data_IF_981994468885
#
_entry.id   IF_981994468885
#
_cell.length_a   1.000
_cell.length_b   1.000
_cell.length_c   1.000
_cell.angle_alpha   90.00
_cell.angle_beta   90.00
_cell.angle_gamma   90.00
#
_symmetry.space_group_name_H-M   'P 1'
#
loop_
_entity.id
_entity.type
_entity.pdbx_description
1 polymer ?
#
# COMPACT_ATOMS: atom_id res chain seq x y z
N UNK A 1 10.92 -2.42 18.81
CA UNK A 1 10.67 -2.57 17.15
C UNK A 1 9.35 -2.91 16.98
N UNK A 2 8.69 -2.02 16.32
CA UNK A 2 7.42 -2.10 15.57
C UNK A 2 7.41 -3.01 14.68
N UNK A 3 6.09 -4.35 14.46
CA UNK A 3 6.28 -4.90 13.21
C UNK A 3 5.61 -4.43 12.47
N UNK A 4 5.87 -3.42 11.55
CA UNK A 4 4.75 -2.84 10.36
C UNK A 4 5.18 -3.38 9.04
N UNK A 5 3.69 -3.36 8.74
CA UNK A 5 3.99 -4.11 7.07
C UNK A 5 3.10 -2.98 6.02
N UNK A 6 3.29 -2.89 4.90
CA UNK A 6 2.66 -2.49 4.19
C UNK A 6 2.00 -3.65 2.98
N UNK A 7 0.94 -3.70 3.50
CA UNK A 7 0.01 -4.47 1.65
C UNK A 7 -0.82 -3.24 0.32
N UNK A 8 -0.31 -3.98 -0.61
CA UNK A 8 -1.13 -3.14 -1.66
C UNK A 8 -1.56 -4.01 -2.32
N UNK A 9 -3.23 -3.72 -2.69
CA UNK A 9 -3.68 -4.51 -4.06
C UNK A 9 -4.87 -3.74 -4.38
N UNK A 10 -5.63 -4.20 -5.44
CA UNK A 10 -6.07 -3.63 -6.99
C UNK A 10 -7.72 -2.85 -5.54
N UNK A 11 -8.13 -1.35 -5.74
CA UNK A 11 -9.43 -1.51 -6.04
C UNK A 11 -10.37 -0.59 -6.73
N UNK A 12 -11.42 -0.28 -6.31
CA UNK A 12 -12.56 0.15 -7.80
C UNK A 12 -12.82 2.16 -7.48
N UNK A 13 -12.26 2.59 -6.35
CA UNK A 13 -12.47 4.31 -6.37
C UNK A 13 -11.34 4.54 -5.44
N UNK A 14 -10.84 5.78 -5.90
CA UNK A 14 -9.76 6.23 -5.52
C UNK A 14 -9.55 7.56 -5.08
N UNK A 15 -9.68 8.20 -3.79
CA UNK A 15 -9.25 9.47 -3.34
C UNK A 15 -8.51 10.55 -3.71
N UNK A 16 -7.75 10.04 -4.00
CA UNK A 16 -5.98 10.76 -3.59
C UNK A 16 -5.07 10.48 -4.46
N UNK A 17 -4.67 11.35 -5.42
CA UNK A 17 -3.36 10.76 -5.93
C UNK A 17 -2.03 10.66 -5.23
N UNK A 18 -1.28 9.31 -5.76
CA UNK A 18 -0.01 8.83 -5.31
C UNK A 18 0.81 9.64 -6.35
N UNK A 19 1.77 10.38 -5.22
CA UNK A 19 2.76 10.90 -5.85
C UNK A 19 3.67 10.41 -6.66
N UNK A 20 4.78 10.20 -7.45
CA UNK A 20 5.72 9.78 -7.41
C UNK A 20 7.12 10.11 -7.11
N UNK A 21 6.99 10.97 -6.46
CA UNK A 21 8.28 11.25 -5.67
C UNK A 21 8.44 10.56 -4.17
N UNK A 22 6.94 10.64 -3.53
CA UNK A 22 6.55 10.01 -2.49
C UNK A 22 6.82 8.26 -2.69
N UNK A 23 6.57 7.61 -3.82
CA UNK A 23 6.72 6.42 -3.93
C UNK A 23 8.79 5.88 -4.36
N UNK A 24 9.13 7.08 -4.94
CA UNK A 24 10.48 6.77 -4.86
C UNK A 24 11.06 6.84 -4.16
N UNK A 25 10.87 7.77 -2.94
CA UNK A 25 11.15 8.34 -1.32
C UNK A 25 11.74 6.90 -0.62
N UNK A 26 10.32 5.78 -0.53
CA UNK A 26 10.06 5.12 0.47
C UNK A 26 10.64 4.01 -0.60
N UNK A 27 11.63 3.09 -0.32
CA UNK A 27 11.64 1.95 -0.82
C UNK A 27 10.67 0.72 -0.78
N UNK A 28 10.67 0.20 0.68
CA UNK A 28 9.17 -0.52 0.08
C UNK A 28 7.78 -0.38 -0.71
N UNK A 29 7.70 0.93 -0.74
CA UNK A 29 6.19 1.28 -1.06
C UNK A 29 6.66 1.48 -2.69
N UNK A 30 8.19 2.11 -2.83
CA UNK A 30 8.60 2.04 -4.52
C UNK A 30 8.19 0.06 -5.11
N UNK A 31 9.13 -0.63 -3.96
CA UNK A 31 8.86 -2.12 -4.29
C UNK A 31 7.15 -2.71 -4.49
N UNK A 32 6.10 -2.20 -3.57
CA UNK A 32 4.88 -2.61 -3.72
C UNK A 32 4.56 -2.46 -4.72
N UNK A 33 4.72 -0.96 -5.57
CA UNK A 33 3.94 -0.55 -6.37
C UNK A 33 4.56 -0.92 -7.52
N UNK A 34 5.80 -1.67 -7.58
CA UNK A 34 6.64 -2.26 -8.99
C UNK A 34 5.80 -3.34 -9.20
N UNK A 35 5.44 -4.54 -7.97
CA UNK A 35 4.86 -5.68 -7.70
C UNK A 35 3.81 -5.03 -8.30
N UNK A 36 2.78 -4.61 -7.96
CA UNK A 36 1.61 -4.33 -8.04
C UNK A 36 1.08 -3.92 -9.51
N UNK A 37 2.07 -2.91 -9.98
CA UNK A 37 2.25 -2.63 -11.65
C UNK A 37 2.52 -4.19 -12.40
N UNK A 38 3.21 -4.96 -12.16
CA UNK A 38 3.31 -6.10 -13.18
C UNK A 38 1.90 -7.29 -13.00
N UNK A 39 1.58 -6.88 -11.81
CA UNK A 39 0.35 -8.18 -11.25
C UNK A 39 -0.47 -7.67 -12.24
N UNK A 40 -0.83 -6.26 -12.22
CA UNK A 40 -2.13 -6.02 -12.94
C UNK A 40 -1.62 -6.36 -14.52
N UNK A 41 -0.79 -5.87 -15.46
CA UNK A 41 -0.13 -6.57 -16.90
C UNK A 41 -0.30 -7.83 -17.14
N UNK A 42 0.24 -8.97 -15.76
CA UNK A 42 -0.04 -10.38 -15.78
C UNK A 42 -1.81 -10.40 -15.46
N UNK A 43 -2.34 -9.89 -14.63
CA UNK A 43 -3.77 -9.53 -15.01
C UNK A 43 -4.29 -9.52 -15.99
N UNK A 44 -3.83 -8.92 -16.74
CA UNK A 44 -5.05 -8.68 -18.23
C UNK A 44 -4.36 -9.22 -19.07
N UNK A 45 -3.15 -10.02 -19.11
CA UNK A 45 -2.91 -11.35 -20.18
C UNK A 45 -3.53 -12.60 -19.29
N UNK A 46 -3.77 -13.20 -17.83
CA UNK A 46 -4.31 -14.13 -17.66
C UNK A 46 -5.71 -14.32 -17.45
N UNK A 47 -6.79 -13.17 -17.21
CA UNK A 47 -7.78 -12.60 -16.16
C UNK A 47 -7.89 -13.22 -15.05
N UNK A 48 -6.84 -12.90 -14.69
CA UNK A 48 -6.93 -12.99 -12.57
C UNK A 48 -7.02 -11.33 -12.50
N UNK A 49 -7.88 -11.56 -11.26
CA UNK A 49 -8.99 -9.97 -11.26
C UNK A 49 -7.78 -9.30 -9.41
N UNK A 50 -7.56 -10.66 -9.14
CA UNK A 50 -7.51 -10.73 -7.30
C UNK A 50 -5.83 -11.08 -7.05
N UNK A 51 -5.47 -9.79 -6.99
CA UNK A 51 -3.80 -10.06 -6.56
C UNK A 51 -3.65 -8.86 -5.22
N UNK A 52 -2.36 -9.55 -4.40
CA UNK A 52 -2.22 -8.85 -3.10
C UNK A 52 -0.92 -9.20 -3.13
N UNK A 53 -0.26 -8.12 -2.05
CA UNK A 53 1.36 -8.06 -1.84
C UNK A 53 1.91 -7.39 -0.45
N UNK A 54 2.57 -7.68 0.06
CA UNK A 54 2.68 -7.13 1.43
C UNK A 54 4.43 -7.42 1.58
N UNK A 55 4.84 -6.50 2.14
CA UNK A 55 6.34 -5.90 2.74
C UNK A 55 6.85 -5.39 3.92
N UNK A 56 7.31 -5.96 4.35
CA UNK A 56 7.56 -5.41 5.89
C UNK A 56 8.83 -4.25 5.71
N UNK A 57 8.67 -3.24 6.61
CA UNK A 57 8.61 -2.05 6.55
C UNK A 57 9.90 -1.58 7.90
N UNK A 58 10.83 -0.96 7.86
CA UNK A 58 11.93 -0.64 8.42
C UNK A 58 11.32 0.91 9.17
N UNK A 59 12.08 0.65 10.32
CA UNK A 59 11.38 1.90 11.21
C UNK A 59 11.44 3.29 10.15
N UNK A 60 12.64 3.81 9.94
CA UNK A 60 12.43 5.30 8.90
C UNK A 60 11.00 5.46 8.16
N UNK A 61 11.09 3.73 7.01
CA UNK A 61 10.09 4.24 6.07
C UNK A 61 8.45 3.91 6.54
N UNK A 62 8.40 3.39 8.12
CA UNK A 62 7.47 3.95 9.07
C UNK A 62 6.96 4.98 8.99
N UNK A 63 8.09 5.99 9.77
CA UNK A 63 8.06 7.52 10.07
C UNK A 63 7.37 8.42 8.73
N UNK A 64 8.03 7.67 7.43
CA UNK A 64 7.75 8.40 6.02
C UNK A 64 6.33 8.18 5.28
N UNK A 65 5.96 6.79 5.87
CA UNK A 65 4.23 6.85 5.53
C UNK A 65 3.31 7.10 6.25
N UNK A 66 3.46 7.56 7.48
CA UNK A 66 2.74 7.82 8.27
C UNK A 66 2.28 8.98 8.15
N UNK A 67 2.40 9.74 7.73
CA UNK A 67 1.86 10.93 6.99
C UNK A 67 0.54 10.31 5.78
N UNK A 68 0.83 9.49 4.48
CA UNK A 68 0.09 9.28 4.02
C UNK A 68 -1.37 8.28 3.97
N UNK A 69 -0.76 7.76 5.47
CA UNK A 69 -1.90 7.19 5.98
C UNK A 69 -2.65 7.78 7.15
N UNK A 70 -2.54 9.31 7.20
CA UNK A 70 -2.84 10.09 8.51
C UNK A 70 -4.67 10.45 7.83
N UNK A 71 -5.35 10.10 7.21
CA UNK A 71 -6.68 10.12 6.56
C UNK A 71 -7.10 8.87 6.37
N UNK A 72 -6.63 7.52 6.43
CA UNK A 72 -6.90 6.26 6.47
C UNK A 72 -8.03 6.05 7.32
N UNK A 73 -8.69 4.94 6.77
CA UNK A 73 -9.61 4.32 7.30
C UNK A 73 -9.21 3.26 8.35
N UNK A 74 -9.13 3.77 9.88
CA UNK A 74 -8.65 2.84 10.67
C UNK A 74 -9.40 1.93 10.93
N UNK A 75 -8.76 0.53 11.65
CA UNK A 75 -9.14 -0.42 12.16
C UNK A 75 -8.26 -0.89 13.54
N UNK A 76 -8.53 -1.47 14.48
CA UNK A 76 -7.59 -1.74 15.69
C UNK A 76 -8.53 -3.20 15.84
N UNK A 77 -8.00 -4.42 16.38
CA UNK A 77 -8.01 -5.57 16.73
C UNK A 77 -7.06 -5.76 18.20
N UNK A 78 -7.40 -6.96 18.59
CA UNK A 78 -6.25 -7.30 19.65
C UNK A 78 -4.88 -8.00 19.35
N UNK A 79 -4.77 -7.52 17.76
CA UNK A 79 -3.30 -8.08 17.41
C UNK A 79 -2.75 -7.24 16.58
N UNK A 80 -3.45 -5.92 15.98
CA UNK A 80 -2.68 -5.20 15.40
C UNK A 80 -3.79 -3.87 15.25
N UNK A 81 -3.12 -2.96 14.62
CA UNK A 81 -3.81 -1.58 14.28
C UNK A 81 -3.54 -1.58 12.76
N UNK A 82 -4.61 -0.94 11.86
CA UNK A 82 -4.39 -0.79 10.82
C UNK A 82 -5.04 0.30 10.23
N UNK A 83 -4.34 0.85 8.99
CA UNK A 83 -4.91 1.80 7.95
C UNK A 83 -4.82 1.77 6.61
N UNK A 84 -6.17 2.00 6.23
CA UNK A 84 -6.29 1.46 4.23
C UNK A 84 -6.28 3.04 3.80
N UNK A 85 -5.69 3.30 3.06
CA UNK A 85 -6.00 4.77 2.30
C UNK A 85 -6.28 4.43 0.68
N UNK A 86 -7.24 4.74 -0.21
CA UNK A 86 -7.26 4.29 -1.37
C UNK A 86 -6.69 5.50 -2.31
N UNK A 87 -5.50 4.72 -3.42
CA UNK A 87 -5.30 6.46 -3.83
C UNK A 87 -5.18 5.67 -6.00
N UNK A 88 -4.98 6.92 -6.37
CA UNK A 88 -4.36 6.58 -7.97
C UNK A 88 -2.84 6.58 -8.21
N UNK A 89 -2.23 5.59 -8.92
CA UNK A 89 -1.20 5.98 -9.07
C UNK A 89 -1.09 4.89 -10.32
N UNK A 90 -0.31 6.22 -11.42
CA UNK A 90 -0.51 6.25 -13.07
C UNK A 90 -1.80 5.18 -13.58
N UNK A 91 -2.51 6.87 -13.45
CA UNK A 91 -4.29 5.99 -13.53
C UNK A 91 -4.75 4.69 -13.15
N UNK A 92 -4.32 4.00 -12.11
CA UNK A 92 -5.30 2.93 -11.39
C UNK A 92 -5.19 3.23 -9.94
N UNK A 93 -6.50 2.35 -9.62
CA UNK A 93 -6.57 2.37 -8.49
C UNK A 93 -6.11 1.34 -7.32
N UNK A 94 -5.50 1.63 -6.38
CA UNK A 94 -4.58 0.62 -5.44
C UNK A 94 -4.77 1.09 -3.89
N UNK A 95 -5.41 0.60 -3.27
CA UNK A 95 -5.54 0.36 -1.86
C UNK A 95 -3.96 0.02 -1.40
N UNK A 96 -3.96 1.21 -0.50
CA UNK A 96 -2.67 0.78 0.62
C UNK A 96 -2.95 0.33 1.73
N UNK A 97 -2.69 -0.74 2.82
CA UNK A 97 -2.99 -0.98 3.93
C UNK A 97 -1.56 -0.78 4.71
N UNK A 98 -1.55 0.57 5.94
CA UNK A 98 -0.31 -0.02 6.48
C UNK A 98 -0.89 -0.93 8.02
N UNK A 99 0.21 -2.20 8.16
CA UNK A 99 -0.19 -2.86 9.20
C UNK A 99 0.57 -2.53 10.73
N UNK A 100 0.11 -2.31 11.51
CA UNK A 100 1.40 -2.54 12.90
C UNK A 100 0.86 -3.03 13.93
N UNK A 101 1.53 -4.26 14.45
CA UNK A 101 1.26 -5.44 15.29
C UNK A 101 1.85 -5.14 16.44
N UNK A 102 1.18 -5.51 17.41
CA UNK A 102 1.08 -5.27 19.19
C UNK A 102 1.87 -6.16 19.73
#
# INVERSE_FOLDING_TARGET
MADAWLEVRSCTESKKELDRETVLRVPALSEAMKVAENAVQDAQRKGSKHWEYSIRLQENEIRELSGLFSEGAASDDDRSASRTVDVTYNGRCYALTLFIFK
#
